data_IF_349345096352
#
_entry.id   IF_349345096352
#
_cell.length_a   1.000
_cell.length_b   1.000
_cell.length_c   1.000
_cell.angle_alpha   90.00
_cell.angle_beta   90.00
_cell.angle_gamma   90.00
#
_symmetry.space_group_name_H-M   'P 1'
#
loop_
_entity.id
_entity.type
_entity.pdbx_description
1 polymer ?
#
# COMPACT_ATOMS: atom_id res chain seq x y z
N UNK A 1 -19.70 -1.97 -16.83
CA UNK A 1 -19.74 -1.45 -18.03
C UNK A 1 -18.58 -2.00 -18.81
N UNK A 2 -18.83 -3.11 -19.95
CA UNK A 2 -17.59 -3.56 -20.57
C UNK A 2 -16.33 -2.78 -21.20
N UNK A 3 -15.18 -2.54 -20.89
CA UNK A 3 -14.42 -1.98 -22.01
C UNK A 3 -13.84 -0.83 -20.53
N UNK A 4 -14.56 -0.84 -19.49
CA UNK A 4 -14.49 0.69 -18.72
C UNK A 4 -13.03 0.47 -17.64
N UNK A 5 -12.43 1.32 -17.38
CA UNK A 5 -11.22 1.60 -17.21
C UNK A 5 -11.36 2.85 -15.89
N UNK A 6 -11.64 2.15 -14.66
CA UNK A 6 -11.02 2.90 -13.45
C UNK A 6 -10.37 2.92 -12.44
N UNK A 7 -9.79 3.58 -11.48
CA UNK A 7 -8.31 3.03 -10.26
C UNK A 7 -9.44 3.35 -8.87
N UNK A 8 -9.03 2.40 -8.19
CA UNK A 8 -8.58 2.36 -7.13
C UNK A 8 -7.13 2.35 -5.90
N UNK A 9 -7.92 2.09 -4.70
CA UNK A 9 -6.10 1.27 -4.07
C UNK A 9 -6.44 -0.35 -4.01
N UNK A 10 -5.08 -0.72 -3.97
CA UNK A 10 -5.27 -2.05 -4.28
C UNK A 10 -5.84 -3.53 -3.06
N UNK A 11 -6.01 -2.74 -1.88
CA UNK A 11 -6.57 -3.24 -1.12
C UNK A 11 -8.72 -3.77 -1.81
N UNK A 12 -8.82 -2.98 -2.44
CA UNK A 12 -9.63 -3.14 -3.21
C UNK A 12 -10.18 -3.65 -4.06
N UNK A 13 -9.24 -4.33 -5.00
CA UNK A 13 -9.58 -4.77 -6.08
C UNK A 13 -9.89 -6.38 -5.92
N UNK A 14 -10.88 -6.69 -6.63
CA UNK A 14 -11.61 -8.02 -6.78
C UNK A 14 -11.39 -8.73 -7.64
N UNK A 15 -11.46 -10.38 -7.45
CA UNK A 15 -11.41 -11.21 -8.75
C UNK A 15 -12.11 -10.85 -10.08
N UNK A 16 -13.29 -10.04 -10.07
CA UNK A 16 -13.86 -9.53 -10.96
C UNK A 16 -13.68 -8.70 -11.91
N UNK A 17 -11.97 -7.86 -11.18
CA UNK A 17 -11.34 -6.68 -12.11
C UNK A 17 -10.35 -7.24 -12.58
N UNK A 18 -9.77 -6.95 -13.98
CA UNK A 18 -8.42 -7.00 -14.38
C UNK A 18 -7.74 -6.06 -14.10
N UNK A 19 -6.44 -6.12 -13.39
CA UNK A 19 -5.45 -5.69 -12.88
C UNK A 19 -4.45 -5.42 -14.14
N UNK A 20 -4.35 -3.95 -14.23
CA UNK A 20 -3.41 -3.99 -15.50
C UNK A 20 -2.04 -3.30 -14.74
N UNK A 21 -0.78 -3.64 -15.73
CA UNK A 21 0.26 -3.49 -15.27
C UNK A 21 0.76 -2.06 -15.63
N UNK A 22 1.64 -1.56 -14.68
CA UNK A 22 2.15 0.16 -15.62
C UNK A 22 3.63 -0.17 -15.63
N UNK A 23 3.85 0.62 -16.74
CA UNK A 23 5.26 0.96 -16.96
C UNK A 23 5.62 2.63 -16.98
N UNK A 24 6.71 2.83 -16.15
CA UNK A 24 7.42 3.96 -16.06
C UNK A 24 7.19 4.71 -17.86
N UNK A 25 7.75 4.50 -18.57
CA UNK A 25 7.45 5.08 -19.83
C UNK A 25 7.00 4.31 -21.32
N UNK A 26 7.14 4.69 -22.26
CA UNK A 26 6.68 3.42 -23.38
C UNK A 26 8.06 2.91 -23.67
N UNK A 27 7.70 1.69 -23.81
CA UNK A 27 8.87 0.72 -24.54
C UNK A 27 9.76 0.07 -23.15
N UNK A 28 9.12 0.24 -21.75
CA UNK A 28 9.82 -0.08 -20.37
C UNK A 28 8.78 -1.42 -20.13
N UNK A 29 9.40 -2.77 -19.26
CA UNK A 29 8.56 -3.27 -18.80
C UNK A 29 7.69 -3.24 -17.73
N UNK A 30 6.26 -3.22 -18.11
CA UNK A 30 5.38 -3.11 -17.02
C UNK A 30 4.80 -3.99 -15.89
N UNK A 31 5.02 -3.18 -14.92
CA UNK A 31 4.71 -3.68 -13.24
C UNK A 31 3.34 -4.21 -13.20
N UNK A 32 2.92 -4.78 -12.31
CA UNK A 32 2.03 -6.06 -11.53
C UNK A 32 1.60 -5.07 -10.49
N UNK A 33 0.14 -4.74 -10.35
CA UNK A 33 0.31 -4.22 -9.35
C UNK A 33 -0.36 -5.36 -7.98
N UNK A 34 0.61 -5.47 -6.68
CA UNK A 34 0.50 -6.31 -5.85
C UNK A 34 1.41 -5.89 -4.36
N UNK A 35 0.98 -6.76 -3.34
CA UNK A 35 1.50 -5.82 -1.97
C UNK A 35 3.41 -5.70 -2.23
N UNK A 36 3.84 -7.03 -2.84
CA UNK A 36 5.29 -6.88 -2.62
C UNK A 36 5.58 -5.64 -3.99
N UNK A 37 5.09 -5.86 -5.06
CA UNK A 37 5.46 -4.29 -5.71
C UNK A 37 5.26 -2.80 -5.37
N UNK A 38 4.26 -2.85 -4.84
CA UNK A 38 3.91 -1.38 -3.71
C UNK A 38 4.87 -1.51 -2.42
N UNK A 39 5.80 -2.59 -2.05
CA UNK A 39 6.66 -2.26 -0.69
C UNK A 39 8.06 -1.79 -1.32
N UNK A 40 7.91 -2.44 -2.19
CA UNK A 40 9.52 -2.49 -3.06
C UNK A 40 9.41 -0.98 -4.11
N UNK A 41 8.24 -0.50 -3.96
CA UNK A 41 8.45 0.67 -5.01
C UNK A 41 8.15 0.51 -6.29
N UNK A 42 8.43 -0.84 -7.18
CA UNK A 42 8.31 -1.39 -8.68
C UNK A 42 7.20 -0.92 -9.20
N UNK A 43 5.81 -0.56 -8.27
CA UNK A 43 4.53 -0.70 -9.08
C UNK A 43 4.89 1.14 -9.27
N UNK A 44 4.77 1.81 -10.36
CA UNK A 44 5.63 3.22 -10.65
C UNK A 44 4.38 4.18 -9.77
N UNK A 45 3.24 4.06 -10.13
CA UNK A 45 1.98 4.75 -9.07
C UNK A 45 1.89 4.91 -8.02
N UNK A 46 2.78 3.68 -7.07
CA UNK A 46 2.74 3.65 -5.60
C UNK A 46 2.83 4.79 -5.06
N UNK A 47 2.17 4.67 -3.68
CA UNK A 47 2.86 5.91 -2.78
C UNK A 47 2.39 5.75 -1.51
N UNK A 48 3.51 6.32 -0.63
CA UNK A 48 3.64 6.00 0.70
C UNK A 48 1.91 6.80 1.38
N UNK A 49 1.10 6.26 2.28
CA UNK A 49 -0.35 6.56 3.10
C UNK A 49 0.66 7.52 4.33
N UNK A 50 0.04 8.67 4.30
CA UNK A 50 0.63 9.68 5.55
C UNK A 50 -0.18 9.31 6.54
N UNK A 51 0.54 9.88 8.01
CA UNK A 51 -0.41 10.71 8.86
C UNK A 51 0.01 11.55 9.74
N UNK A 52 -0.64 12.45 9.64
CA UNK A 52 -0.05 14.18 10.28
C UNK A 52 -0.16 14.49 11.80
N UNK A 53 0.50 14.99 12.18
CA UNK A 53 0.15 15.55 13.66
C UNK A 53 0.96 16.90 13.85
N UNK A 54 0.29 17.97 14.58
CA UNK A 54 0.11 19.21 15.03
C UNK A 54 1.96 19.12 15.64
N UNK A 55 2.76 19.20 14.76
CA UNK A 55 4.17 19.00 15.17
C UNK A 55 4.48 18.03 15.54
N UNK A 56 5.86 17.54 16.37
CA UNK A 56 6.44 16.54 16.94
C UNK A 56 5.44 15.61 17.53
N UNK A 57 5.25 14.23 17.20
CA UNK A 57 4.42 13.81 17.97
C UNK A 57 5.22 13.49 19.50
N UNK A 58 3.84 13.46 20.72
CA UNK A 58 4.54 13.59 21.65
C UNK A 58 2.98 12.95 22.84
N UNK A 59 3.70 12.11 23.70
CA UNK A 59 2.52 11.39 25.03
C UNK A 59 1.61 10.54 24.15
N UNK A 60 0.12 10.17 24.35
CA UNK A 60 -0.59 9.42 23.69
C UNK A 60 -0.24 9.13 22.51
N UNK A 61 -0.12 10.51 21.71
CA UNK A 61 -0.46 10.39 20.34
C UNK A 61 0.99 9.90 19.50
N UNK A 62 2.34 10.14 20.57
CA UNK A 62 3.62 9.15 19.77
C UNK A 62 3.35 7.86 20.33
N UNK A 63 2.71 7.40 21.11
CA UNK A 63 2.39 6.10 21.57
C UNK A 63 1.64 5.75 21.01
N UNK A 64 0.45 5.81 20.38
CA UNK A 64 0.19 5.03 18.90
C UNK A 64 0.45 5.09 17.37
N UNK A 65 1.21 6.25 17.54
CA UNK A 65 1.72 6.28 15.95
C UNK A 65 2.89 5.04 16.24
N UNK A 66 3.81 4.86 17.67
CA UNK A 66 4.37 3.95 17.67
C UNK A 66 3.90 2.38 17.40
N UNK A 67 2.89 2.37 18.01
CA UNK A 67 2.04 0.92 17.97
C UNK A 67 1.64 1.10 16.19
N UNK A 68 1.66 1.91 16.01
CA UNK A 68 0.90 1.61 13.97
C UNK A 68 2.27 0.74 13.35
N UNK A 69 3.23 1.30 13.56
CA UNK A 69 4.59 1.35 12.92
C UNK A 69 5.28 -0.25 13.79
N UNK A 70 4.51 -0.44 14.56
CA UNK A 70 4.67 -1.96 15.19
C UNK A 70 4.28 -3.20 14.31
N UNK A 71 5.16 -4.17 14.77
CA UNK A 71 4.90 -5.42 13.69
C UNK A 71 3.04 -5.75 14.24
N UNK A 72 2.72 -5.56 15.07
CA UNK A 72 1.29 -5.84 15.19
C UNK A 72 0.39 -4.57 14.49
N UNK A 73 0.78 -3.13 13.96
CA UNK A 73 -0.22 -2.47 13.73
C UNK A 73 0.64 -2.75 12.00
N UNK A 74 0.88 -3.48 11.67
CA UNK A 74 1.91 -3.89 10.46
C UNK A 74 0.61 -4.68 9.67
N UNK A 75 0.56 -5.76 10.76
CA UNK A 75 0.17 -6.76 10.29
C UNK A 75 -1.37 -6.84 10.16
N UNK A 76 -2.24 -6.13 10.89
CA UNK A 76 -3.16 -5.02 10.71
C UNK A 76 -3.29 -4.69 8.85
N UNK A 77 -2.66 -4.04 8.46
CA UNK A 77 -2.31 -3.55 6.94
C UNK A 77 -2.12 -4.60 6.07
N UNK A 78 -1.47 -5.68 6.60
CA UNK A 78 -1.14 -6.06 5.15
C UNK A 78 -2.63 -7.43 5.49
N UNK A 79 -3.01 -7.41 6.53
CA UNK A 79 -4.52 -7.99 6.27
C UNK A 79 -5.38 -7.76 5.82
N UNK A 80 -5.31 -6.08 5.84
CA UNK A 80 -6.58 -5.54 5.08
C UNK A 80 -5.75 -5.32 3.40
N UNK A 81 -4.85 -5.66 2.85
CA UNK A 81 -4.35 -5.65 1.70
C UNK A 81 -4.08 -4.37 1.57
N UNK A 82 -3.13 -3.77 2.24
CA UNK A 82 -1.81 -2.51 2.35
C UNK A 82 -0.57 -3.01 2.39
N UNK A 83 0.46 -2.46 1.81
CA UNK A 83 1.47 -2.80 1.87
C UNK A 83 2.07 -2.18 3.25
N UNK A 84 2.67 -3.20 4.21
CA UNK A 84 3.77 -2.43 5.37
C UNK A 84 4.70 -1.64 4.84
N UNK A 85 4.42 -0.98 6.25
CA UNK A 85 6.13 -0.76 5.80
C UNK A 85 7.82 -0.98 6.11
N UNK A 86 7.34 -2.34 6.74
CA UNK A 86 8.88 -3.23 7.13
C UNK A 86 8.15 -4.54 6.16
N UNK A 87 8.89 -5.80 6.18
CA UNK A 87 8.76 -6.53 6.32
C UNK A 87 7.89 -7.27 7.84
N UNK A 88 6.97 -7.90 7.71
CA UNK A 88 6.04 -8.72 9.13
C UNK A 88 5.96 -9.51 8.57
N UNK A 89 6.01 -10.58 9.69
CA UNK A 89 5.24 -12.48 9.71
C UNK A 89 4.10 -12.53 10.73
N UNK A 90 2.82 -12.03 10.27
CA UNK A 90 1.51 -12.39 10.65
C UNK A 90 0.98 -13.86 10.94
N UNK A 91 0.42 -14.08 12.34
CA UNK A 91 -0.46 -15.39 12.50
C UNK A 91 -1.75 -14.74 11.76
#
# INVERSE_FOLDING_TARGET
TPCAIGYSGLAYATEHLKLACVAKADGEECVSPSVATASDRSYPIARPLFMYTNGKPQGAIKDYMDWILSDDGQCILKKKGYAPVHDVTCQ
#
